data_IF_703314646809
#
_entry.id   IF_703314646809
#
_cell.length_a   1.000
_cell.length_b   1.000
_cell.length_c   1.000
_cell.angle_alpha   90.00
_cell.angle_beta   90.00
_cell.angle_gamma   90.00
#
_symmetry.space_group_name_H-M   'P 1'
#
loop_
_entity.id
_entity.type
_entity.pdbx_description
1 polymer ?
#
# COMPACT_ATOMS: atom_id res chain seq x y z
N UNK A 1 -1.38 -36.64 -9.74
CA UNK A 1 -0.37 -36.83 -10.31
C UNK A 1 0.90 -36.16 -9.68
N UNK A 2 1.50 -37.84 -8.41
CA UNK A 2 2.96 -37.33 -8.14
C UNK A 2 3.77 -37.27 -8.99
N UNK A 3 4.71 -35.82 -9.64
CA UNK A 3 5.72 -36.33 -9.83
C UNK A 3 6.72 -35.94 -8.51
N UNK A 4 7.56 -36.99 -8.94
CA UNK A 4 9.14 -37.15 -7.65
C UNK A 4 10.06 -36.08 -8.29
N UNK A 5 9.55 -34.94 -7.91
CA UNK A 5 10.90 -33.96 -8.78
C UNK A 5 10.19 -32.18 -8.43
N UNK A 6 9.13 -32.11 -8.23
CA UNK A 6 8.35 -31.04 -8.27
C UNK A 6 8.98 -29.86 -7.32
N UNK A 7 8.55 -28.73 -7.75
CA UNK A 7 8.85 -27.36 -6.98
C UNK A 7 8.79 -27.55 -5.48
N UNK A 8 9.08 -27.96 -4.68
CA UNK A 8 8.77 -27.55 -2.84
C UNK A 8 8.53 -25.84 -2.69
N UNK A 9 7.42 -25.96 -2.36
CA UNK A 9 6.86 -24.58 -1.98
C UNK A 9 6.85 -24.98 -0.09
N UNK A 10 8.10 -23.67 0.15
CA UNK A 10 8.20 -23.55 1.84
C UNK A 10 7.80 -22.65 2.14
N UNK A 11 7.32 -21.84 3.27
CA UNK A 11 6.74 -20.80 3.78
C UNK A 11 7.79 -20.83 5.56
N UNK A 12 8.12 -19.11 5.44
CA UNK A 12 9.22 -18.98 6.73
C UNK A 12 8.35 -18.18 7.37
N UNK A 13 7.92 -18.48 8.54
CA UNK A 13 7.29 -17.77 9.47
C UNK A 13 7.99 -16.56 10.24
N UNK A 14 8.46 -15.51 10.36
CA UNK A 14 8.61 -14.77 11.52
C UNK A 14 7.88 -14.22 12.68
N UNK A 15 8.50 -15.12 13.59
CA UNK A 15 7.75 -15.09 15.04
C UNK A 15 7.88 -13.94 15.71
N UNK A 16 6.85 -13.27 16.65
CA UNK A 16 6.97 -12.28 17.22
C UNK A 16 6.43 -12.79 19.05
N UNK A 17 6.55 -12.43 19.82
CA UNK A 17 5.91 -12.11 20.88
C UNK A 17 4.85 -10.92 21.09
N UNK A 18 3.22 -11.03 21.80
CA UNK A 18 2.67 -10.67 21.64
C UNK A 18 2.77 -9.39 23.18
N UNK A 19 2.94 -8.33 23.85
CA UNK A 19 2.49 -7.97 25.16
C UNK A 19 1.54 -8.16 25.52
N UNK A 20 1.03 -8.98 26.03
CA UNK A 20 -0.54 -9.61 26.91
C UNK A 20 -0.75 -8.17 27.93
N UNK A 21 0.61 -7.45 28.70
CA UNK A 21 -0.05 -6.31 29.89
C UNK A 21 -0.58 -5.51 29.25
N UNK A 22 -0.87 -4.67 27.82
CA UNK A 22 -1.39 -3.59 27.68
C UNK A 22 -3.21 -3.89 27.79
N UNK A 23 -3.47 -5.61 27.29
CA UNK A 23 -4.85 -5.77 27.38
C UNK A 23 -5.33 -5.67 26.26
N UNK A 24 -4.35 -4.83 25.22
CA UNK A 24 -5.16 -4.50 23.90
C UNK A 24 -4.18 -5.72 22.71
N UNK A 25 -5.57 -6.55 22.14
CA UNK A 25 -4.46 -7.52 20.59
C UNK A 25 -4.58 -6.50 19.72
N UNK A 26 -4.19 -5.18 19.50
CA UNK A 26 -3.94 -4.64 18.52
C UNK A 26 -2.53 -3.54 18.78
N UNK A 27 -1.78 -4.34 20.32
CA UNK A 27 -0.44 -4.06 20.61
C UNK A 27 0.43 -4.95 19.68
N UNK A 28 1.08 -3.36 19.27
CA UNK A 28 2.50 -3.58 17.99
C UNK A 28 3.31 -4.53 18.71
N UNK A 29 3.32 -5.76 18.33
CA UNK A 29 3.88 -7.10 18.14
C UNK A 29 5.23 -7.42 17.16
N UNK A 30 5.65 -6.43 16.85
CA UNK A 30 6.43 -6.32 15.86
C UNK A 30 7.56 -5.44 16.75
N UNK A 31 7.31 -4.97 18.03
CA UNK A 31 8.26 -4.54 18.76
C UNK A 31 9.39 -5.18 19.55
N UNK A 32 8.39 -6.94 19.39
CA UNK A 32 9.30 -7.99 20.15
C UNK A 32 9.51 -9.02 19.34
N UNK A 33 10.44 -9.44 18.28
CA UNK A 33 10.77 -10.14 17.38
C UNK A 33 11.62 -11.32 18.48
N UNK A 34 10.79 -13.20 17.55
CA UNK A 34 12.00 -14.10 18.46
C UNK A 34 12.83 -13.96 17.21
N UNK A 35 13.81 -14.51 17.90
CA UNK A 35 15.40 -14.93 17.17
C UNK A 35 15.31 -16.29 16.37
N UNK A 36 13.59 -16.95 15.67
CA UNK A 36 14.03 -17.85 15.25
C UNK A 36 12.83 -17.67 14.17
N UNK A 37 13.41 -18.76 13.31
CA UNK A 37 12.37 -18.79 11.92
C UNK A 37 11.89 -20.36 11.62
N UNK A 38 10.73 -21.12 11.94
CA UNK A 38 10.18 -22.00 11.74
C UNK A 38 9.71 -21.80 10.02
N UNK A 39 10.13 -23.01 9.37
CA UNK A 39 10.36 -23.52 7.97
C UNK A 39 9.19 -24.31 7.62
N UNK A 40 8.05 -24.18 7.32
CA UNK A 40 6.95 -25.18 7.03
C UNK A 40 6.87 -25.76 5.51
N UNK A 41 7.00 -26.84 5.36
CA UNK A 41 6.21 -27.52 3.82
C UNK A 41 4.99 -27.48 3.74
N UNK A 42 4.45 -26.09 2.88
CA UNK A 42 2.91 -25.98 2.81
C UNK A 42 2.41 -27.55 2.05
N UNK A 43 2.71 -27.96 1.43
CA UNK A 43 1.96 -29.02 0.69
C UNK A 43 1.87 -29.97 2.05
N UNK A 44 2.68 -30.48 2.75
CA UNK A 44 2.57 -31.20 3.92
C UNK A 44 2.02 -30.78 5.34
N UNK A 45 2.29 -29.38 5.36
CA UNK A 45 1.58 -28.72 6.55
C UNK A 45 2.49 -28.82 7.45
N UNK A 46 3.61 -28.95 7.26
CA UNK A 46 4.39 -29.58 8.19
C UNK A 46 5.97 -28.55 8.75
N UNK A 47 6.14 -28.08 9.93
CA UNK A 47 7.33 -27.88 10.11
C UNK A 47 8.65 -28.50 9.98
N UNK A 48 9.42 -28.33 8.90
CA UNK A 48 10.32 -29.24 8.70
C UNK A 48 12.09 -29.08 9.25
N UNK A 49 11.58 -27.44 9.23
CA UNK A 49 13.11 -27.11 10.38
C UNK A 49 12.80 -25.69 11.28
N UNK A 50 13.56 -25.46 12.16
CA UNK A 50 13.80 -24.39 12.71
C UNK A 50 15.26 -23.25 12.59
N UNK A 51 15.17 -22.56 12.18
CA UNK A 51 16.45 -21.69 12.12
C UNK A 51 16.53 -20.97 13.14
N UNK A 52 17.69 -21.05 13.84
CA UNK A 52 18.11 -19.69 15.11
C UNK A 52 18.30 -18.74 14.18
N UNK A 53 18.42 -17.07 14.58
CA UNK A 53 18.85 -15.78 14.17
C UNK A 53 19.82 -15.58 15.04
N UNK A 54 20.91 -15.36 13.94
CA UNK A 54 22.16 -14.24 14.47
C UNK A 54 21.18 -12.88 14.92
N UNK A 55 21.35 -12.08 16.42
CA UNK A 55 20.48 -10.94 16.62
C UNK A 55 22.22 -9.70 16.87
N UNK A 56 23.34 -10.29 16.48
CA UNK A 56 24.54 -9.59 16.93
C UNK A 56 24.09 -8.21 16.06
N UNK A 57 25.56 -7.35 16.41
CA UNK A 57 25.26 -6.03 15.88
C UNK A 57 26.97 -6.01 15.15
N UNK A 58 27.17 -4.51 14.18
CA UNK A 58 28.46 -4.67 13.78
C UNK A 58 29.50 -5.26 14.87
N UNK A 59 30.30 -6.47 13.75
CA UNK A 59 31.46 -6.78 14.14
C UNK A 59 30.92 -8.45 14.90
N UNK A 60 29.50 -8.85 14.90
CA UNK A 60 29.55 -10.05 15.51
C UNK A 60 29.42 -10.76 14.06
N UNK A 61 29.48 -12.39 14.41
CA UNK A 61 29.25 -13.08 13.39
C UNK A 61 27.66 -13.69 12.82
N UNK A 62 27.96 -13.78 11.70
CA UNK A 62 26.72 -13.77 10.83
C UNK A 62 25.77 -14.99 11.13
N UNK A 63 26.37 -15.78 11.84
CA UNK A 63 25.46 -16.84 12.08
C UNK A 63 25.45 -17.09 13.55
N UNK A 64 24.29 -17.53 14.15
CA UNK A 64 23.43 -16.89 15.90
C UNK A 64 25.04 -18.18 16.63
N UNK A 65 25.32 -17.72 17.67
CA UNK A 65 26.10 -18.14 18.68
C UNK A 65 25.05 -19.48 18.96
N UNK A 66 25.60 -20.04 20.26
CA UNK A 66 24.84 -21.53 20.99
C UNK A 66 23.63 -20.60 21.44
N UNK A 67 22.47 -21.90 21.38
CA UNK A 67 21.79 -21.58 21.30
C UNK A 67 21.51 -20.64 23.06
N UNK A 68 20.73 -19.25 22.41
CA UNK A 68 20.35 -18.71 23.54
C UNK A 68 19.56 -19.14 24.73
N UNK A 69 20.24 -19.57 26.02
CA UNK A 69 19.40 -19.57 27.19
C UNK A 69 18.78 -18.06 28.00
N UNK A 70 17.89 -17.90 28.50
CA UNK A 70 17.73 -16.79 29.31
C UNK A 70 16.41 -15.56 28.96
N UNK A 71 16.59 -14.31 28.86
CA UNK A 71 15.77 -13.79 28.91
C UNK A 71 15.73 -12.50 27.39
N UNK A 72 15.45 -13.39 26.21
CA UNK A 72 15.32 -13.18 25.08
C UNK A 72 14.63 -12.00 24.92
N UNK A 73 13.83 -11.29 25.38
CA UNK A 73 12.92 -10.52 25.13
C UNK A 73 13.32 -9.12 25.99
N UNK A 74 14.11 -9.28 27.11
CA UNK A 74 14.62 -7.98 28.12
C UNK A 74 14.99 -6.81 27.86
N UNK A 75 15.58 -7.11 26.16
CA UNK A 75 16.55 -5.36 25.09
C UNK A 75 15.24 -4.83 24.72
N UNK A 76 13.69 -5.43 24.29
CA UNK A 76 12.68 -4.87 23.92
C UNK A 76 11.62 -4.36 24.71
N UNK A 77 11.30 -3.09 23.50
CA UNK A 77 10.51 -2.62 24.50
C UNK A 77 8.90 -1.82 23.09
N UNK A 78 8.12 -2.00 23.90
CA UNK A 78 6.99 -1.27 23.70
C UNK A 78 6.63 0.04 22.09
N UNK A 79 6.53 -0.69 21.36
CA UNK A 79 6.71 0.70 20.32
C UNK A 79 4.84 0.82 19.76
N UNK A 80 4.30 0.96 19.77
CA UNK A 80 2.97 1.31 20.14
C UNK A 80 2.42 2.21 19.04
N UNK A 81 1.15 1.86 17.99
CA UNK A 81 0.56 3.12 17.23
C UNK A 81 -0.76 3.38 17.81
N UNK A 82 -1.16 2.46 17.86
CA UNK A 82 -2.76 2.71 18.42
C UNK A 82 -3.04 3.85 19.61
N UNK A 83 -4.16 4.98 19.04
CA UNK A 83 -4.08 6.21 19.83
C UNK A 83 -4.51 5.57 21.30
N UNK A 84 -5.29 4.34 21.90
CA UNK A 84 -5.39 4.02 23.12
C UNK A 84 -3.74 3.90 24.02
N UNK A 85 -2.93 3.48 23.48
CA UNK A 85 -1.86 3.00 23.99
C UNK A 85 -0.70 4.30 23.91
N UNK A 86 -0.56 5.27 23.06
CA UNK A 86 0.60 6.23 23.20
C UNK A 86 0.77 6.61 24.41
N UNK A 87 1.91 6.88 24.65
CA UNK A 87 2.32 7.44 25.70
C UNK A 87 2.33 8.55 26.17
N UNK A 88 1.34 9.64 26.05
CA UNK A 88 0.91 10.74 26.66
C UNK A 88 -0.49 11.08 24.95
N UNK A 89 -1.03 10.36 24.55
CA UNK A 89 -2.31 10.41 23.83
C UNK A 89 -1.75 10.81 22.55
N UNK A 90 -2.78 11.30 21.81
CA UNK A 90 -2.76 11.71 20.51
C UNK A 90 -3.00 13.26 20.83
N UNK A 91 -2.09 14.37 19.52
CA UNK A 91 -2.32 15.39 19.59
C UNK A 91 -3.68 15.90 19.49
N UNK A 92 -3.84 17.42 20.26
CA UNK A 92 -5.40 17.83 20.00
C UNK A 92 -5.52 19.27 19.84
N UNK A 93 -4.25 19.96 18.84
CA UNK A 93 -4.54 20.90 18.60
C UNK A 93 -4.62 21.31 16.82
N UNK A 94 -4.94 19.98 16.66
CA UNK A 94 -5.67 20.14 14.58
C UNK A 94 -6.74 20.70 14.71
N UNK A 95 -7.16 21.66 14.15
CA UNK A 95 -8.48 22.31 13.64
C UNK A 95 -8.92 21.33 12.54
N UNK A 96 -10.10 21.39 12.18
CA UNK A 96 -10.85 20.71 11.62
C UNK A 96 -10.58 21.68 10.34
N UNK A 97 -10.31 20.25 8.80
CA UNK A 97 -10.37 21.18 7.53
C UNK A 97 -11.47 20.55 6.75
N UNK A 98 -12.27 21.14 6.20
CA UNK A 98 -13.24 20.37 5.07
C UNK A 98 -12.91 20.71 3.57
N UNK A 99 -13.35 20.27 2.70
CA UNK A 99 -12.79 19.97 1.01
C UNK A 99 -14.27 19.62 0.91
N UNK A 100 -14.69 20.75 0.43
CA UNK A 100 -16.42 20.86 -0.33
C UNK A 100 -16.35 21.08 -2.00
N UNK A 101 -17.67 20.22 -2.53
CA UNK A 101 -17.07 20.68 -3.64
C UNK A 101 -19.20 21.44 -4.11
N UNK A 102 -19.60 22.04 -3.84
CA UNK A 102 -21.49 22.44 -3.55
C UNK A 102 -22.02 22.31 -4.89
N UNK A 103 -21.21 22.50 -5.69
CA UNK A 103 -21.78 21.60 -7.49
C UNK A 103 -21.55 20.53 -7.46
N UNK A 104 -20.75 19.96 -6.85
CA UNK A 104 -20.35 18.38 -7.49
C UNK A 104 -18.91 18.11 -7.92
N UNK A 105 -18.75 17.24 -8.16
CA UNK A 105 -17.38 16.94 -8.73
C UNK A 105 -17.05 17.34 -10.56
N UNK A 106 -16.25 18.30 -10.82
CA UNK A 106 -15.92 18.14 -12.42
C UNK A 106 -15.94 16.81 -13.58
N UNK A 107 -15.75 15.63 -12.75
CA UNK A 107 -15.33 14.70 -13.68
C UNK A 107 -16.76 13.91 -13.73
N UNK A 108 -17.34 12.86 -14.50
CA UNK A 108 -18.07 12.09 -15.11
C UNK A 108 -17.98 10.66 -14.83
N UNK A 109 -19.18 10.10 -14.93
CA UNK A 109 -18.45 8.12 -14.90
C UNK A 109 -19.24 7.91 -15.33
N UNK A 110 -19.30 7.27 -16.76
CA UNK A 110 -20.43 6.37 -17.71
C UNK A 110 -19.90 5.35 -17.76
N UNK A 111 -20.73 4.27 -18.52
CA UNK A 111 -20.87 2.93 -18.38
C UNK A 111 -19.68 2.07 -17.21
N UNK A 112 -20.18 2.34 -15.78
CA UNK A 112 -19.58 2.36 -14.76
C UNK A 112 -18.03 3.11 -14.57
N UNK A 113 -17.38 2.73 -15.55
CA UNK A 113 -15.70 2.94 -15.47
C UNK A 113 -15.31 4.32 -16.52
N UNK A 114 -15.79 4.75 -17.38
CA UNK A 114 -15.32 5.68 -18.08
C UNK A 114 -15.00 7.17 -17.39
N UNK A 115 -13.72 7.42 -17.10
CA UNK A 115 -13.91 8.80 -16.15
C UNK A 115 -14.07 9.77 -17.76
N UNK A 116 -14.14 10.65 -17.49
CA UNK A 116 -13.78 12.13 -18.62
C UNK A 116 -13.99 13.24 -17.68
N UNK A 117 -12.68 14.28 -17.99
CA UNK A 117 -12.36 15.21 -16.79
C UNK A 117 -11.67 16.06 -17.42
N UNK A 118 -11.84 17.44 -17.65
CA UNK A 118 -10.69 18.33 -18.27
C UNK A 118 -10.41 18.05 -19.43
N UNK A 119 -10.79 17.54 -20.68
CA UNK A 119 -10.42 17.15 -21.48
C UNK A 119 -9.76 15.42 -21.42
N UNK A 120 -9.37 15.03 -20.23
CA UNK A 120 -8.88 13.41 -20.27
C UNK A 120 -9.91 12.60 -20.20
N UNK A 121 -9.99 11.76 -20.93
CA UNK A 121 -10.91 10.32 -21.14
C UNK A 121 -9.74 9.38 -21.06
N UNK A 122 -10.20 8.32 -20.10
CA UNK A 122 -9.64 7.01 -19.55
C UNK A 122 -10.73 6.13 -18.75
N UNK A 123 -10.65 4.64 -18.95
CA UNK A 123 -11.21 3.83 -17.86
C UNK A 123 -10.35 3.35 -16.58
N UNK A 124 -10.96 3.34 -16.08
CA UNK A 124 -10.88 2.47 -14.72
C UNK A 124 -11.33 1.03 -14.52
N UNK A 125 -10.46 0.22 -14.36
CA UNK A 125 -10.65 -1.11 -13.98
C UNK A 125 -9.57 -1.89 -12.70
N UNK A 126 -10.11 -2.58 -12.32
CA UNK A 126 -9.49 -3.76 -10.62
C UNK A 126 -9.24 -5.00 -11.24
N UNK A 127 -7.96 -5.53 -10.95
CA UNK A 127 -7.40 -6.73 -10.92
C UNK A 127 -7.13 -7.45 -9.87
N UNK A 128 -7.03 -8.40 -9.44
CA UNK A 128 -6.22 -9.18 -7.94
C UNK A 128 -4.73 -8.97 -8.15
N UNK A 129 -4.06 -8.88 -9.88
CA UNK A 129 -2.36 -8.59 -9.07
C UNK A 129 -2.33 -7.65 -9.16
N UNK A 130 -2.53 -6.80 -9.61
CA UNK A 130 -2.22 -5.31 -9.80
C UNK A 130 -2.96 -4.33 -9.56
N UNK A 131 -4.51 -4.17 -8.84
CA UNK A 131 -5.37 -3.54 -8.22
C UNK A 131 -5.46 -2.52 -9.14
N UNK A 132 -5.52 -1.07 -9.07
CA UNK A 132 -5.81 -0.17 -10.09
C UNK A 132 -5.34 -0.54 -10.99
N UNK A 133 -5.75 -0.54 -12.59
CA UNK A 133 -5.45 -0.31 -13.98
C UNK A 133 -6.16 0.81 -14.72
N UNK A 134 -5.65 1.11 -15.18
CA UNK A 134 -5.96 2.80 -16.34
C UNK A 134 -5.55 2.39 -17.59
N UNK A 135 -6.78 2.40 -18.70
CA UNK A 135 -6.89 2.07 -19.68
C UNK A 135 -7.72 2.94 -20.92
N UNK A 136 -6.90 3.24 -22.26
CA UNK A 136 -7.68 4.21 -22.86
C UNK A 136 -7.40 5.47 -22.87
N UNK A 137 -6.11 5.67 -22.54
CA UNK A 137 -5.90 7.24 -22.16
C UNK A 137 -6.13 8.14 -23.06
N UNK A 138 -6.62 8.86 -23.01
CA UNK A 138 -6.91 10.43 -24.12
C UNK A 138 -6.59 11.44 -23.72
N UNK A 139 -6.04 12.66 -23.96
CA UNK A 139 -6.17 13.52 -23.82
C UNK A 139 -6.72 14.78 -25.01
N UNK A 140 -7.66 15.59 -24.84
CA UNK A 140 -8.31 16.39 -26.08
C UNK A 140 -8.42 15.57 -27.56
N UNK A 141 -8.80 14.24 -27.68
CA UNK A 141 -9.07 13.28 -28.24
C UNK A 141 -8.01 12.59 -29.07
N UNK A 142 -6.57 12.99 -28.69
CA UNK A 142 -5.21 11.75 -28.98
C UNK A 142 -4.67 11.34 -27.78
N UNK A 143 -5.13 10.16 -28.66
CA UNK A 143 -4.18 9.03 -27.93
C UNK A 143 -3.22 9.15 -26.91
N UNK A 144 -3.26 8.81 -25.56
CA UNK A 144 -1.56 9.32 -24.59
C UNK A 144 -0.87 7.97 -24.40
N UNK A 145 -1.79 6.85 -23.70
CA UNK A 145 -1.44 5.58 -23.27
C UNK A 145 -2.80 4.46 -23.64
N UNK A 146 -1.87 3.34 -24.10
CA UNK A 146 -2.86 2.04 -24.32
C UNK A 146 -3.62 1.88 -22.85
N UNK A 147 -2.74 1.97 -21.81
CA UNK A 147 -2.38 1.14 -20.21
C UNK A 147 -1.75 1.20 -19.53
N UNK A 148 -2.06 1.98 -18.07
CA UNK A 148 -1.00 1.68 -17.49
C UNK A 148 -1.46 1.12 -16.19
N UNK A 149 -0.49 0.46 -15.93
CA UNK A 149 -0.76 -0.78 -14.50
C UNK A 149 0.97 -0.49 -13.63
N UNK A 150 1.07 -0.94 -12.48
CA UNK A 150 2.15 -1.31 -11.58
C UNK A 150 2.20 -3.01 -12.02
N UNK A 151 2.92 -3.20 -12.58
CA UNK A 151 2.93 -4.75 -13.13
C UNK A 151 3.66 -5.68 -12.02
N UNK A 152 4.63 -4.97 -11.23
CA UNK A 152 5.15 -6.02 -9.51
C UNK A 152 6.05 -4.86 -9.05
N UNK A 153 6.26 -5.24 -8.18
CA UNK A 153 6.98 -4.49 -6.84
C UNK A 153 8.02 -5.31 -6.34
N UNK A 154 9.39 -5.32 -5.58
CA UNK A 154 10.24 -6.13 -5.31
C UNK A 154 10.69 -5.52 -3.78
N UNK A 155 10.81 -6.08 -2.35
CA UNK A 155 11.38 -5.81 -0.96
C UNK A 155 12.38 -6.64 -0.71
N UNK A 156 13.46 -6.34 -1.17
CA UNK A 156 14.59 -6.91 -0.92
C UNK A 156 15.27 -6.38 0.26
N UNK A 157 15.59 -7.10 1.73
CA UNK A 157 16.06 -6.87 2.51
C UNK A 157 17.30 -6.83 2.24
N UNK A 158 18.35 -6.35 2.85
CA UNK A 158 19.81 -6.06 2.65
C UNK A 158 20.67 -6.65 3.90
N UNK A 159 19.94 -7.50 4.71
CA UNK A 159 20.59 -7.91 5.75
C UNK A 159 21.65 -9.29 5.90
N UNK A 160 22.65 -9.34 5.36
CA UNK A 160 23.18 -10.77 4.94
C UNK A 160 23.38 -11.87 5.89
N UNK A 161 22.79 -11.99 7.11
CA UNK A 161 22.71 -13.18 7.71
C UNK A 161 21.65 -13.90 7.62
N UNK A 162 21.92 -15.50 7.65
CA UNK A 162 20.92 -16.40 7.20
C UNK A 162 20.04 -16.33 8.51
N UNK A 163 18.46 -16.57 8.16
CA UNK A 163 18.14 -16.17 6.49
C UNK A 163 17.48 -15.38 5.77
N UNK A 164 18.17 -13.88 6.39
CA UNK A 164 17.51 -12.24 6.24
C UNK A 164 17.63 -12.08 4.67
N UNK A 165 18.67 -12.86 4.17
CA UNK A 165 19.15 -12.53 2.73
C UNK A 165 18.41 -13.57 1.60
N UNK A 166 17.49 -14.04 1.92
CA UNK A 166 16.56 -14.74 1.19
C UNK A 166 15.05 -14.05 1.43
N UNK A 167 14.78 -12.64 2.32
CA UNK A 167 14.14 -11.89 2.15
C UNK A 167 13.76 -10.80 1.22
N UNK A 168 13.01 -11.32 0.12
CA UNK A 168 13.05 -10.54 -0.92
C UNK A 168 11.52 -11.03 -1.59
N UNK A 169 10.60 -10.49 -1.13
CA UNK A 169 9.04 -10.71 -1.93
C UNK A 169 9.37 -10.22 -2.59
N UNK A 170 7.79 -10.63 -3.44
CA UNK A 170 7.69 -9.76 -5.07
C UNK A 170 6.17 -9.37 -4.79
N UNK A 171 5.58 -8.36 -4.25
CA UNK A 171 4.50 -8.15 -3.36
C UNK A 171 3.25 -8.60 -4.50
N UNK A 172 3.30 -8.23 -5.74
CA UNK A 172 2.37 -8.29 -6.35
C UNK A 172 2.41 -9.99 -7.31
N UNK A 173 3.33 -10.30 -7.73
CA UNK A 173 3.80 -12.02 -8.12
C UNK A 173 3.33 -12.99 -6.65
N UNK A 174 3.89 -13.01 -5.48
CA UNK A 174 3.80 -13.77 -4.76
C UNK A 174 2.71 -13.54 -4.05
N UNK A 175 2.65 -12.13 -3.07
CA UNK A 175 1.43 -11.91 -2.47
C UNK A 175 0.00 -12.16 -3.02
N UNK A 176 -0.40 -12.17 -4.17
CA UNK A 176 -1.56 -11.17 -4.35
C UNK A 176 -2.36 -10.18 -4.19
N UNK A 177 -1.64 -9.30 -4.17
CA UNK A 177 -2.24 -8.06 -3.72
C UNK A 177 -3.76 -7.78 -3.67
N UNK A 178 -4.28 -8.13 -4.54
CA UNK A 178 -5.74 -8.02 -4.86
C UNK A 178 -6.29 -8.30 -3.32
N UNK A 179 -6.51 -9.54 -2.64
CA UNK A 179 -6.90 -9.76 -1.50
C UNK A 179 -5.96 -9.05 -0.34
N UNK A 180 -4.72 -8.17 -0.44
CA UNK A 180 -4.71 -7.28 0.27
C UNK A 180 -4.93 -6.03 0.19
N UNK A 181 -6.08 -5.77 -1.06
CA UNK A 181 -6.70 -4.22 -0.66
C UNK A 181 -7.51 -3.96 0.08
N UNK A 182 -6.89 -2.31 0.52
CA UNK A 182 -8.18 -1.84 1.62
C UNK A 182 -9.49 -1.69 0.91
N UNK A 183 -10.36 -1.53 2.12
CA UNK A 183 -12.15 -0.87 1.62
C UNK A 183 -11.75 0.68 2.04
N UNK A 184 -11.67 1.43 1.07
CA UNK A 184 -11.25 3.01 1.29
C UNK A 184 -12.66 3.94 1.97
N UNK A 185 -12.70 4.26 3.16
CA UNK A 185 -12.73 5.39 3.83
C UNK A 185 -13.05 6.90 4.09
N UNK A 186 -14.02 7.20 3.86
CA UNK A 186 -14.60 8.25 2.94
C UNK A 186 -13.98 9.62 4.40
N UNK A 187 -13.34 10.38 3.95
CA UNK A 187 -12.72 11.69 5.37
C UNK A 187 -11.54 10.57 5.78
N UNK A 188 -11.39 9.97 5.65
CA UNK A 188 -9.49 8.82 6.39
C UNK A 188 -9.25 8.62 5.41
N UNK A 189 -8.98 8.21 4.21
CA UNK A 189 -8.08 7.71 2.97
C UNK A 189 -8.97 8.40 1.88
N UNK A 190 -9.92 8.69 1.49
CA UNK A 190 -10.05 9.82 0.72
C UNK A 190 -10.84 10.72 1.33
N UNK A 191 -10.41 12.25 0.80
CA UNK A 191 -10.96 13.38 1.32
C UNK A 191 -11.79 14.53 0.00
N UNK A 192 -13.07 14.94 0.56
CA UNK A 192 -13.38 15.65 -0.69
C UNK A 192 -14.79 14.61 -1.19
N UNK A 193 -15.25 14.90 -2.80
CA UNK A 193 -16.46 14.09 -3.21
C UNK A 193 -15.77 13.26 -3.71
N UNK A 194 -16.22 12.04 -3.43
CA UNK A 194 -15.51 11.16 -4.10
C UNK A 194 -16.06 9.89 -4.59
N UNK A 195 -16.07 9.54 -5.64
CA UNK A 195 -16.76 8.05 -6.70
C UNK A 195 -15.43 7.06 -5.57
N UNK A 196 -16.03 5.97 -5.40
CA UNK A 196 -15.13 4.73 -5.93
C UNK A 196 -15.89 3.11 -6.46
N UNK A 197 -14.60 2.83 -6.79
CA UNK A 197 -14.89 1.66 -7.85
C UNK A 197 -14.69 0.15 -6.98
N UNK A 198 -16.04 -0.50 -7.30
CA UNK A 198 -15.50 -2.01 -6.52
C UNK A 198 -14.78 -2.91 -7.32
N UNK A 199 -14.15 -4.16 -6.47
CA UNK A 199 -13.26 -4.94 -7.23
C UNK A 199 -14.22 -6.28 -7.22
N UNK A 200 -13.72 -7.43 -7.57
CA UNK A 200 -14.26 -8.81 -7.32
C UNK A 200 -12.75 -9.52 -7.08
N UNK A 201 -12.53 -10.31 -6.52
CA UNK A 201 -11.43 -11.30 -5.61
C UNK A 201 -12.49 -12.82 -5.59
N UNK A 202 -11.29 -13.87 -5.90
CA UNK A 202 -11.93 -15.28 -6.28
C UNK A 202 -11.20 -15.71 -4.64
N UNK A 203 -12.27 -16.73 -3.91
CA UNK A 203 -11.74 -17.20 -3.02
C UNK A 203 -11.18 -18.57 -3.15
N UNK A 204 -10.26 -19.18 -2.27
CA UNK A 204 -9.58 -20.57 -2.50
C UNK A 204 -10.15 -21.55 -3.00
N UNK A 205 -12.08 -21.64 -3.11
CA UNK A 205 -13.24 -22.58 -3.74
C UNK A 205 -13.23 -22.39 -5.09
N UNK A 206 -13.19 -21.13 -5.59
CA UNK A 206 -13.30 -20.26 -6.84
C UNK A 206 -14.31 -19.85 -6.77
N UNK A 207 -15.13 -18.79 -5.36
CA UNK A 207 -16.15 -18.40 -5.55
C UNK A 207 -15.90 -17.04 -5.86
N UNK A 208 -16.80 -16.13 -6.80
CA UNK A 208 -16.58 -14.94 -6.83
C UNK A 208 -17.01 -13.91 -5.23
N UNK A 209 -16.05 -12.91 -5.20
CA UNK A 209 -16.13 -12.42 -3.35
C UNK A 209 -15.99 -10.90 -3.89
N UNK A 210 -17.31 -9.98 -4.04
CA UNK A 210 -17.37 -8.71 -4.02
C UNK A 210 -16.50 -7.61 -2.98
N UNK A 211 -15.80 -6.95 -3.59
CA UNK A 211 -14.90 -6.27 -2.96
C UNK A 211 -15.52 -4.65 -2.69
N UNK A 212 -15.97 -4.24 -1.93
CA UNK A 212 -16.22 -3.16 -1.77
C UNK A 212 -15.36 -1.73 -1.86
N UNK A 213 -15.04 -0.64 -2.15
CA UNK A 213 -14.72 0.30 -2.29
C UNK A 213 -12.94 0.29 -2.56
N UNK A 214 -12.31 -0.44 -3.43
CA UNK A 214 -11.36 -0.80 -3.71
C UNK A 214 -9.96 0.49 -4.46
N UNK A 215 -11.11 1.23 -5.38
CA UNK A 215 -10.52 2.29 -5.59
C UNK A 215 -11.37 3.50 -5.32
N UNK A 216 -10.37 4.86 -4.96
CA UNK A 216 -11.48 6.03 -4.91
C UNK A 216 -11.02 6.91 -6.01
N UNK A 217 -11.80 7.57 -6.58
CA UNK A 217 -11.48 8.69 -7.83
C UNK A 217 -11.81 9.84 -7.08
N UNK A 218 -11.25 11.26 -7.44
CA UNK A 218 -11.88 12.31 -6.41
C UNK A 218 -10.94 13.42 -7.47
N UNK A 219 -11.57 14.80 -6.89
CA UNK A 219 -10.33 16.05 -7.22
C UNK A 219 -9.59 16.49 -6.38
N UNK A 220 -8.70 16.83 -6.60
CA UNK A 220 -7.77 18.13 -5.11
C UNK A 220 -7.40 18.71 -5.75
N UNK A 221 -6.72 19.76 -5.33
CA UNK A 221 -5.99 21.33 -5.29
C UNK A 221 -4.98 21.13 -5.12
N UNK A 222 -3.80 21.06 -5.81
CA UNK A 222 -2.46 21.49 -5.99
C UNK A 222 -1.90 22.52 -5.69
N UNK A 223 -2.52 23.55 -5.61
CA UNK A 223 -1.36 25.20 -5.20
C UNK A 223 -2.07 26.10 -6.75
N UNK A 224 -0.48 26.89 -7.42
CA UNK A 224 -0.82 27.31 -8.38
C UNK A 224 -0.42 26.79 -9.70
N UNK A 225 -1.07 26.54 -10.19
CA UNK A 225 -0.86 26.71 -12.04
C UNK A 225 -0.08 26.78 -12.88
N UNK A 226 -0.14 28.56 -13.04
CA UNK A 226 0.69 29.00 -14.08
C UNK A 226 0.41 30.27 -12.93
N UNK A 227 1.27 31.25 -12.61
CA UNK A 227 1.40 32.87 -12.54
C UNK A 227 2.20 34.16 -12.93
N UNK A 228 1.85 35.11 -13.74
CA UNK A 228 2.13 35.93 -14.02
C UNK A 228 2.23 37.49 -13.60
N UNK A 229 2.87 37.92 -13.66
CA UNK A 229 2.64 39.35 -13.17
C UNK A 229 3.21 40.46 -14.42
N UNK A 230 2.90 41.69 -15.04
CA UNK A 230 3.14 42.35 -15.89
C UNK A 230 3.68 43.36 -15.20
N UNK A 231 4.74 43.71 -14.79
CA UNK A 231 5.25 44.65 -14.07
C UNK A 231 5.30 46.03 -14.24
N UNK A 232 4.98 46.17 -15.62
CA UNK A 232 5.01 47.51 -16.40
C UNK A 232 3.29 48.20 -15.94
N UNK A 233 2.51 47.05 -16.42
CA UNK A 233 1.16 47.78 -15.53
C UNK A 233 0.54 47.01 -14.30
N UNK A 234 1.24 46.73 -13.53
CA UNK A 234 0.70 45.99 -12.38
C UNK A 234 -0.02 44.96 -12.46
N UNK A 235 -0.74 44.35 -13.68
CA UNK A 235 -1.59 43.28 -13.73
C UNK A 235 -0.91 42.04 -13.48
N UNK A 236 -1.49 40.89 -12.64
CA UNK A 236 -1.50 39.55 -12.06
C UNK A 236 -2.66 39.05 -13.06
N UNK A 237 -1.93 37.64 -13.72
CA UNK A 237 -2.88 36.60 -14.03
C UNK A 237 -2.17 35.38 -13.37
N UNK A 238 -3.44 34.66 -13.11
CA UNK A 238 -2.93 32.89 -11.54
C UNK A 238 -4.31 32.25 -12.60
N UNK A 239 -3.33 30.63 -12.54
CA UNK A 239 -4.49 30.26 -12.12
C UNK A 239 -4.43 28.76 -11.41
N UNK A 240 -5.47 27.92 -11.01
CA UNK A 240 -5.10 27.52 -10.02
C UNK A 240 -4.94 25.58 -10.74
N UNK A 241 -3.88 24.79 -10.01
CA UNK A 241 -3.99 23.54 -10.44
C UNK A 241 -4.99 22.64 -9.78
N UNK A 242 -5.41 21.83 -10.76
CA UNK A 242 -6.63 21.09 -10.43
C UNK A 242 -5.90 19.28 -10.86
N UNK A 243 -5.94 18.42 -9.84
CA UNK A 243 -5.61 17.22 -10.11
C UNK A 243 -6.55 16.23 -9.66
N UNK A 244 -6.94 15.31 -10.42
CA UNK A 244 -7.66 13.95 -10.91
C UNK A 244 -7.13 12.98 -10.21
N UNK A 245 -7.46 12.24 -9.47
CA UNK A 245 -6.48 10.97 -8.48
C UNK A 245 -7.22 9.96 -8.60
N UNK A 246 -6.30 9.04 -8.73
CA UNK A 246 -7.12 7.34 -8.74
C UNK A 246 -6.12 6.70 -8.38
N UNK A 247 -6.72 6.36 -7.17
CA UNK A 247 -6.21 5.74 -5.54
C UNK A 247 -6.53 4.53 -5.16
N UNK A 248 -5.46 3.53 -5.08
CA UNK A 248 -5.70 2.27 -4.38
C UNK A 248 -4.85 2.18 -3.30
N UNK A 249 -5.15 1.02 -2.16
CA UNK A 249 -4.05 0.75 -0.85
C UNK A 249 -4.11 -0.58 -0.49
N UNK A 250 -3.13 -1.18 -0.46
CA UNK A 250 -2.80 -2.38 -0.05
C UNK A 250 -1.99 -2.53 1.43
N UNK A 251 -2.19 -3.55 2.01
CA UNK A 251 -1.71 -3.96 3.16
C UNK A 251 -0.98 -5.07 2.92
N UNK A 252 0.11 -5.33 2.90
CA UNK A 252 0.63 -6.57 2.83
C UNK A 252 1.70 -6.83 3.81
N UNK A 253 1.42 -7.26 4.94
CA UNK A 253 2.12 -7.63 6.47
C UNK A 253 2.44 -6.54 7.68
N UNK A 254 3.62 -5.87 7.10
CA UNK A 254 3.96 -4.90 8.22
C UNK A 254 3.80 -3.49 7.04
N UNK A 255 3.62 -3.18 6.16
CA UNK A 255 3.46 -2.40 5.13
C UNK A 255 2.19 -2.02 4.30
N UNK A 256 1.93 -0.89 4.57
CA UNK A 256 1.08 -0.04 3.74
C UNK A 256 1.44 0.67 2.62
N UNK A 257 1.10 0.49 1.29
CA UNK A 257 1.45 0.84 -0.04
C UNK A 257 -0.02 1.68 -0.48
N UNK A 258 0.53 3.08 -0.93
CA UNK A 258 -0.53 3.94 -1.40
C UNK A 258 -0.65 4.09 -2.88
N UNK A 259 -1.14 3.76 -3.87
CA UNK A 259 -0.39 3.82 -5.06
C UNK A 259 -1.62 4.70 -5.55
N UNK A 260 -1.23 6.19 -6.30
CA UNK A 260 -2.26 7.41 -7.33
C UNK A 260 -1.78 7.43 -8.06
N UNK A 261 -2.06 7.72 -9.24
CA UNK A 261 -2.39 8.10 -10.47
C UNK A 261 -3.00 9.00 -10.62
N UNK A 262 -2.16 10.22 -11.11
CA UNK A 262 -3.11 11.86 -10.76
C UNK A 262 -2.32 12.37 -12.55
N UNK A 263 -3.78 12.98 -12.77
CA UNK A 263 -4.12 13.43 -14.08
C UNK A 263 -4.01 14.86 -13.81
N UNK A 264 -3.74 15.90 -14.46
CA UNK A 264 -3.57 17.52 -14.19
C UNK A 264 -4.50 17.93 -15.07
N UNK A 265 -5.18 19.40 -14.63
CA UNK A 265 -5.73 19.90 -15.89
C UNK A 265 -5.18 20.71 -16.85
N UNK A 266 -3.32 20.68 -17.03
CA UNK A 266 -2.77 20.66 -17.84
C UNK A 266 -2.45 19.23 -18.91
N UNK A 267 -1.97 19.60 -19.50
CA UNK A 267 -1.53 18.14 -20.42
C UNK A 267 -0.55 16.92 -19.80
N UNK A 268 -0.08 17.33 -18.20
CA UNK A 268 0.30 16.49 -18.11
C UNK A 268 0.32 14.81 -17.23
N UNK A 269 0.83 14.21 -17.22
CA UNK A 269 0.18 12.73 -16.23
C UNK A 269 1.47 12.68 -15.44
N UNK A 270 1.31 13.10 -14.03
CA UNK A 270 2.31 12.19 -12.93
C UNK A 270 1.88 10.95 -12.76
N UNK A 271 3.18 10.25 -12.82
CA UNK A 271 3.51 8.82 -12.65
C UNK A 271 3.13 8.47 -11.00
N UNK A 272 3.11 7.19 -10.46
CA UNK A 272 2.51 6.65 -9.59
C UNK A 272 4.04 7.19 -8.38
N UNK A 273 3.39 7.88 -7.48
CA UNK A 273 4.20 8.37 -5.81
C UNK A 273 3.36 7.06 -5.38
N UNK A 274 4.45 6.50 -5.05
CA UNK A 274 4.31 5.25 -4.24
C UNK A 274 4.78 5.79 -2.86
N UNK A 275 3.76 6.31 -2.05
CA UNK A 275 3.92 6.28 -0.70
C UNK A 275 4.40 5.23 0.06
N UNK A 276 5.31 4.61 0.91
CA UNK A 276 5.32 3.69 1.73
C UNK A 276 5.20 4.14 2.85
N UNK A 277 3.95 3.93 4.44
CA UNK A 277 3.97 4.16 5.10
C UNK A 277 4.48 3.31 6.27
#
# INVERSE_FOLDING_TARGET
MDQPGGVRRYFQGLVYAVDTRSENPDSNFYAFPLPIIPVMDFEKREIVRIDELATGGAGDDLVPAAPRTGAILDHCAPAEYVPELLPGGTRKDLKPLSVVQPEGPSFSIKDESLVEWQKWRFRVSFNPREGAVIHDVYYDDRSVLYRLSISEMTVPYADPRPPFHRKQAFDFGDGGIGHAVNNLTLGCDCLGVIKYFDGVLCTPEGKAEKTSRVICLHEQDNGIGWKHTNWRTGRAVSTRRRELVVQFIITLANYEYIFNVRHLNSWDLQDIPLTKC
#
